data_IF_137811643446
#
_entry.id   IF_137811643446
#
_cell.length_a   1.000
_cell.length_b   1.000
_cell.length_c   1.000
_cell.angle_alpha   90.00
_cell.angle_beta   90.00
_cell.angle_gamma   90.00
#
_symmetry.space_group_name_H-M   'P 1'
#
loop_
_entity.id
_entity.type
_entity.pdbx_description
1 polymer ?
#
# COMPACT_ATOMS: atom_id res chain seq x y z
N UNK A 1 -6.20 -8.47 -0.59
CA UNK A 1 -6.77 -7.53 -1.42
C UNK A 1 -7.33 -6.77 -1.25
N UNK A 2 -7.29 -4.96 -2.31
CA UNK A 2 -8.13 -4.25 -1.46
C UNK A 2 -9.43 -4.01 -2.87
N UNK A 3 -10.14 -3.02 -2.41
CA UNK A 3 -10.68 -2.34 -3.54
C UNK A 3 -10.60 -1.25 -3.53
N UNK A 4 -10.26 -0.37 -4.34
CA UNK A 4 -9.66 1.23 -4.59
C UNK A 4 -10.32 1.78 -5.41
N UNK A 5 -11.38 2.96 -4.91
CA UNK A 5 -11.80 3.59 -6.01
C UNK A 5 -12.99 2.68 -6.85
N UNK A 6 -13.16 2.00 -6.07
CA UNK A 6 -14.30 0.86 -7.12
C UNK A 6 -13.73 -0.27 -7.68
N UNK A 7 -12.44 -0.34 -7.36
CA UNK A 7 -11.88 -1.41 -8.57
C UNK A 7 -10.48 -1.80 -7.74
N UNK A 8 -10.22 -3.91 -8.00
CA UNK A 8 -10.26 -4.77 -7.37
C UNK A 8 -8.08 -4.29 -7.43
N UNK A 9 -7.91 -3.99 -6.24
CA UNK A 9 -6.11 -4.97 -6.30
C UNK A 9 -5.32 -5.57 -5.61
N UNK A 10 -4.48 -6.16 -6.35
CA UNK A 10 -3.76 -7.10 -5.06
C UNK A 10 -2.42 -6.63 -4.61
N UNK A 11 -2.32 -6.61 -3.60
CA UNK A 11 -1.48 -5.55 -2.74
C UNK A 11 -0.53 -6.16 -1.67
N UNK A 12 0.71 -6.25 -1.26
CA UNK A 12 1.31 -6.49 -0.53
C UNK A 12 1.45 -5.33 0.77
N UNK A 13 1.18 -5.15 1.49
CA UNK A 13 1.27 -3.92 2.40
C UNK A 13 2.35 -4.05 3.07
N UNK A 14 2.67 -2.42 3.20
CA UNK A 14 3.91 -2.21 4.09
C UNK A 14 3.93 -1.31 5.31
N UNK A 15 2.88 0.01 4.98
CA UNK A 15 3.14 0.81 6.49
C UNK A 15 2.06 2.01 6.24
N UNK A 16 1.43 2.31 7.29
CA UNK A 16 -0.10 3.28 7.28
C UNK A 16 0.72 4.35 7.72
N UNK A 17 0.50 5.63 7.51
CA UNK A 17 0.55 6.82 8.05
C UNK A 17 0.23 8.31 7.58
N UNK A 18 0.08 8.94 8.09
CA UNK A 18 -0.30 10.28 7.57
C UNK A 18 0.84 11.10 6.75
N UNK A 19 0.13 10.92 5.28
CA UNK A 19 1.31 11.82 4.31
C UNK A 19 1.45 13.40 4.73
N UNK A 20 1.66 14.05 3.60
CA UNK A 20 2.44 15.28 3.70
C UNK A 20 1.45 16.42 3.74
N UNK A 21 0.15 15.96 3.13
CA UNK A 21 -1.14 16.76 2.73
C UNK A 21 -2.06 16.66 3.76
N UNK A 22 -1.80 15.98 4.99
CA UNK A 22 -1.87 15.50 6.15
C UNK A 22 -3.02 14.10 6.12
N UNK A 23 -3.19 13.26 4.77
CA UNK A 23 -4.08 12.31 4.74
C UNK A 23 -3.91 10.73 5.42
N UNK A 24 -4.45 10.12 6.10
CA UNK A 24 -4.37 8.87 6.03
C UNK A 24 -3.93 8.25 4.73
N UNK A 25 -3.08 7.71 5.13
CA UNK A 25 -2.85 6.61 3.41
C UNK A 25 -1.58 5.48 3.78
N UNK A 26 -1.93 4.04 2.96
CA UNK A 26 -1.13 2.72 3.17
C UNK A 26 0.13 3.42 1.86
N UNK A 27 1.00 2.62 2.20
CA UNK A 27 2.25 2.29 0.94
C UNK A 27 2.13 1.00 0.97
N UNK A 28 2.05 0.55 0.14
CA UNK A 28 1.77 -1.07 -0.57
C UNK A 28 2.83 -1.74 -2.01
N UNK A 29 2.77 -2.34 -2.07
CA UNK A 29 3.15 -2.54 -3.35
C UNK A 29 2.49 -3.38 -4.03
N UNK A 30 1.92 -3.05 -5.20
CA UNK A 30 0.74 -3.64 -6.20
C UNK A 30 1.72 -4.81 -6.97
N UNK A 31 0.87 -5.71 -6.59
CA UNK A 31 1.30 -6.84 -7.66
C UNK A 31 0.23 -7.69 -8.67
N UNK A 32 -1.09 -7.16 -8.59
CA UNK A 32 -1.98 -7.52 -8.99
C UNK A 32 -3.51 -6.51 -9.62
N UNK A 33 -4.55 -7.01 -9.51
CA UNK A 33 -5.41 -6.44 -10.04
C UNK A 33 -5.34 -4.80 -11.19
N UNK A 34 -6.24 -4.26 -10.85
CA UNK A 34 -6.57 -2.85 -12.11
C UNK A 34 -5.49 -1.99 -11.52
N UNK A 35 -5.08 -1.62 -12.66
CA UNK A 35 -4.07 -0.83 -13.02
C UNK A 35 -4.40 0.24 -14.32
N UNK A 36 -4.33 1.97 -14.07
CA UNK A 36 -5.02 2.84 -15.30
C UNK A 36 -3.27 2.82 -15.76
N UNK A 37 -2.30 2.35 -15.53
CA UNK A 37 -1.08 2.50 -16.06
C UNK A 37 -1.04 1.19 -16.82
N UNK A 38 -1.04 0.22 -16.21
CA UNK A 38 -0.77 -1.09 -16.52
C UNK A 38 0.69 -1.07 -16.22
N UNK A 39 1.45 -0.73 -15.39
CA UNK A 39 2.69 -1.55 -14.93
C UNK A 39 2.83 -1.51 -13.74
N UNK A 40 2.88 -3.10 -13.72
CA UNK A 40 2.68 -3.66 -12.64
C UNK A 40 3.78 -4.63 -12.68
N UNK A 41 4.49 -5.26 -11.68
CA UNK A 41 4.22 -4.84 -10.40
C UNK A 41 4.70 -3.16 -10.05
N UNK A 42 4.57 -2.37 -9.14
CA UNK A 42 4.76 -1.58 -8.72
C UNK A 42 4.28 -0.83 -7.20
N UNK A 43 5.10 -0.06 -6.69
CA UNK A 43 4.72 0.98 -5.25
C UNK A 43 3.65 1.79 -5.50
N UNK A 44 2.92 1.56 -4.80
CA UNK A 44 1.55 2.71 -4.71
C UNK A 44 1.15 3.12 -3.49
N UNK A 45 1.03 4.65 -3.41
CA UNK A 45 0.05 5.18 -2.28
C UNK A 45 -1.32 5.14 -2.51
N UNK A 46 -1.71 4.41 -1.31
CA UNK A 46 -3.38 4.42 -1.71
C UNK A 46 -4.14 5.03 -0.36
N UNK A 47 -4.86 6.46 -0.73
CA UNK A 47 -5.69 6.86 0.62
C UNK A 47 -6.59 5.96 0.85
N UNK A 48 -6.42 6.07 2.78
CA UNK A 48 -7.63 4.93 3.19
C UNK A 48 -9.01 5.61 2.74
N UNK A 49 -9.51 7.10 2.89
CA UNK A 49 -10.60 7.35 2.26
C UNK A 49 -11.45 6.57 1.49
N UNK A 50 -10.38 6.14 0.38
CA UNK A 50 -10.59 5.64 -1.18
C UNK A 50 -10.64 3.85 -0.47
N UNK A 51 -10.29 3.37 -0.29
CA UNK A 51 -10.63 2.13 0.44
C UNK A 51 -11.45 1.90 0.56
N UNK A 52 -12.43 0.93 -0.42
CA UNK A 52 -14.02 0.72 -0.17
C UNK A 52 -14.00 -0.72 1.05
N UNK A 53 -12.91 -1.56 0.55
CA UNK A 53 -12.96 -2.89 1.29
C UNK A 53 -11.41 -3.66 1.28
N UNK A 54 -11.31 -4.07 2.37
CA UNK A 54 -10.22 -5.21 2.30
C UNK A 54 -10.47 -6.34 2.48
N UNK A 55 -9.96 -7.22 1.86
CA UNK A 55 -10.09 -8.57 2.22
C UNK A 55 -8.45 -9.25 2.56
N UNK A 56 -8.28 -10.15 3.17
CA UNK A 56 -7.12 -10.52 3.90
C UNK A 56 -7.10 -12.22 2.59
N UNK A 57 -5.63 -11.96 2.50
CA UNK A 57 -5.14 -13.18 1.45
C UNK A 57 -4.79 -14.58 2.53
N UNK A 58 -4.95 -15.55 1.97
CA UNK A 58 -4.50 -16.72 3.06
C UNK A 58 -2.93 -16.70 2.22
N UNK A 59 -2.00 -15.98 1.17
CA UNK A 59 -0.81 -15.84 1.37
C UNK A 59 -0.23 -14.94 1.95
N UNK A 60 1.58 -15.12 1.97
CA UNK A 60 2.09 -14.66 2.24
C UNK A 60 3.45 -13.57 1.55
N UNK A 61 3.98 -12.87 1.98
CA UNK A 61 4.74 -11.94 1.17
C UNK A 61 6.04 -11.98 1.52
N UNK A 62 7.39 -12.18 0.80
CA UNK A 62 8.90 -11.40 1.14
C UNK A 62 9.03 -10.10 1.31
N UNK A 63 9.66 -9.31 2.36
CA UNK A 63 9.81 -7.89 2.10
C UNK A 63 10.80 -7.24 0.85
N UNK A 64 9.82 -6.63 0.18
CA UNK A 64 10.79 -6.20 -0.98
C UNK A 64 12.04 -5.62 -0.70
N UNK A 65 13.21 -5.49 -1.21
CA UNK A 65 14.23 -4.95 -1.52
C UNK A 65 14.51 -3.11 -1.22
N UNK A 66 13.35 -2.53 -1.86
CA UNK A 66 13.21 -1.34 -2.39
C UNK A 66 12.23 -0.60 -1.09
N UNK A 67 11.70 -1.45 0.07
CA UNK A 67 10.97 -0.92 0.95
C UNK A 67 11.74 -0.22 1.73
N UNK A 68 11.23 1.26 2.08
CA UNK A 68 11.67 2.02 2.75
C UNK A 68 11.27 2.39 4.15
N UNK A 69 11.64 1.59 5.30
CA UNK A 69 10.32 1.98 6.18
C UNK A 69 10.56 3.59 6.89
N UNK A 70 11.33 4.25 6.67
CA UNK A 70 11.23 5.70 6.87
C UNK A 70 10.48 6.52 5.40
N UNK A 71 9.81 5.74 5.15
CA UNK A 71 9.46 6.25 3.71
C UNK A 71 8.86 8.42 3.91
N UNK A 72 9.46 8.54 2.76
CA UNK A 72 9.86 10.00 2.41
C UNK A 72 8.31 10.64 2.25
N UNK A 73 7.55 9.94 2.07
CA UNK A 73 5.74 10.33 1.40
C UNK A 73 4.83 10.02 2.74
N UNK A 74 5.86 10.16 3.98
CA UNK A 74 5.09 10.15 5.27
C UNK A 74 5.33 11.60 5.86
N UNK A 75 4.79 11.91 5.99
CA UNK A 75 5.03 13.02 7.65
C UNK A 75 4.93 12.52 9.02
N UNK A 76 4.44 11.12 9.02
CA UNK A 76 4.23 10.45 10.35
C UNK A 76 3.57 9.10 9.58
N UNK A 77 4.56 8.37 10.80
CA UNK A 77 4.45 6.49 10.10
C UNK A 77 3.99 5.92 11.80
N UNK A 78 2.31 5.40 11.08
CA UNK A 78 1.62 5.20 12.27
C UNK A 78 1.56 3.28 12.96
N UNK A 79 1.82 2.74 11.62
CA UNK A 79 2.01 1.25 11.44
C UNK A 79 2.69 1.24 10.66
N UNK A 80 4.09 -0.15 10.57
CA UNK A 80 4.89 -0.59 9.67
C UNK A 80 5.60 -1.77 9.53
N UNK A 81 5.83 -2.63 8.81
CA UNK A 81 6.20 -3.81 8.64
C UNK A 81 7.66 -4.07 9.13
N UNK A 82 8.07 -4.61 9.79
CA UNK A 82 9.07 -4.80 10.81
C UNK A 82 10.15 -5.52 9.48
N UNK A 83 11.62 -5.05 9.72
CA UNK A 83 12.30 -5.37 9.00
C UNK A 83 13.22 -5.91 9.83
N UNK A 84 13.73 -7.39 9.72
CA UNK A 84 14.64 -8.25 10.65
C UNK A 84 15.74 -7.52 10.41
#
# INVERSE_FOLDING_TARGET
>A
SIVYDGKVRIVDPYLVGINKKGNEALRAYQVGGYSSSGNLPAWRLYLLKNINSVEILDTSFKIHPQYNPNDKGMARISCRVETA
#
